data_IF_318161466220
#
_entry.id   IF_318161466220
#
_cell.length_a   1.000
_cell.length_b   1.000
_cell.length_c   1.000
_cell.angle_alpha   90.00
_cell.angle_beta   90.00
_cell.angle_gamma   90.00
#
_symmetry.space_group_name_H-M   'P 1'
#
loop_
_entity.id
_entity.type
_entity.pdbx_description
1 polymer ?
#
# COMPACT_ATOMS: atom_id res chain seq x y z
N UNK A 1 -14.11 3.86 -25.36
CA UNK A 1 -12.44 3.67 -26.15
C UNK A 1 -11.96 4.58 -25.04
N UNK A 2 -11.31 3.89 -23.93
CA UNK A 2 -10.35 4.36 -22.94
C UNK A 2 -9.06 5.13 -23.84
N UNK A 3 -9.33 5.95 -24.60
CA UNK A 3 -7.97 6.81 -24.95
C UNK A 3 -7.22 7.35 -23.74
N UNK A 4 -6.09 6.81 -23.69
CA UNK A 4 -4.82 7.48 -22.90
C UNK A 4 -4.58 8.38 -22.54
N UNK A 5 -5.63 9.15 -21.77
CA UNK A 5 -5.30 10.57 -21.63
C UNK A 5 -3.78 10.53 -20.73
N UNK A 6 -3.14 11.76 -21.50
CA UNK A 6 -1.68 11.78 -20.54
C UNK A 6 -2.06 12.20 -19.17
N UNK A 7 -2.90 12.34 -18.46
CA UNK A 7 -3.55 12.16 -17.15
C UNK A 7 -3.67 10.66 -16.24
N UNK A 8 -4.07 10.10 -17.22
CA UNK A 8 -4.33 8.43 -16.60
C UNK A 8 -2.99 8.04 -16.23
N UNK A 9 -1.89 8.21 -17.48
CA UNK A 9 -0.71 7.81 -17.46
C UNK A 9 -0.23 8.19 -16.07
N UNK A 10 0.25 9.19 -16.22
CA UNK A 10 0.95 10.18 -15.30
C UNK A 10 0.46 9.48 -13.99
N UNK A 11 -0.95 9.26 -13.26
CA UNK A 11 -1.58 8.37 -12.49
C UNK A 11 -1.19 7.48 -11.97
N UNK A 12 -0.86 6.34 -13.04
CA UNK A 12 -0.59 4.86 -12.94
C UNK A 12 0.95 5.15 -12.43
N UNK A 13 1.35 5.78 -12.91
CA UNK A 13 3.53 5.51 -12.70
C UNK A 13 3.48 6.70 -11.36
N UNK A 14 2.82 7.68 -11.06
CA UNK A 14 2.84 8.27 -9.41
C UNK A 14 2.42 6.84 -8.47
N UNK A 15 1.54 6.42 -9.25
CA UNK A 15 0.90 5.38 -8.05
C UNK A 15 2.03 4.02 -7.82
N UNK A 16 2.56 4.01 -8.91
CA UNK A 16 3.74 2.52 -9.14
C UNK A 16 5.19 3.12 -8.41
N UNK A 17 5.38 3.98 -8.16
CA UNK A 17 6.25 4.83 -7.43
C UNK A 17 5.78 4.85 -6.22
N UNK A 18 5.05 4.99 -5.81
CA UNK A 18 4.41 5.14 -4.13
C UNK A 18 3.73 4.00 -3.55
N UNK A 19 3.73 2.57 -4.43
CA UNK A 19 3.72 1.78 -4.01
C UNK A 19 4.95 0.80 -3.44
N UNK A 20 5.62 1.10 -4.84
CA UNK A 20 7.49 0.71 -5.01
C UNK A 20 8.04 1.41 -3.71
N UNK A 21 7.90 2.55 -3.28
CA UNK A 21 8.57 3.17 -2.59
C UNK A 21 8.20 2.59 -0.73
N UNK A 22 6.59 2.64 -0.60
CA UNK A 22 6.27 1.68 0.32
C UNK A 22 6.89 0.26 0.73
N UNK A 23 6.69 -0.57 -0.09
CA UNK A 23 7.35 -1.63 -0.32
C UNK A 23 8.51 -1.59 0.43
N UNK A 24 9.75 -0.81 -0.31
CA UNK A 24 10.98 -1.02 -0.19
C UNK A 24 11.32 -0.13 1.41
N UNK A 25 10.01 0.71 1.72
CA UNK A 25 10.43 1.09 3.36
C UNK A 25 9.97 -0.06 4.58
N UNK A 26 8.92 -0.74 3.97
CA UNK A 26 8.27 -1.56 4.95
C UNK A 26 9.53 -2.57 5.05
N UNK A 27 10.26 -3.17 3.72
CA UNK A 27 11.69 -4.27 3.22
C UNK A 27 12.12 -3.96 4.48
N UNK A 28 13.11 -2.79 4.28
CA UNK A 28 13.74 -2.21 4.98
C UNK A 28 13.53 -1.81 6.80
N UNK A 29 12.45 -1.96 6.92
CA UNK A 29 11.61 -1.96 8.64
C UNK A 29 12.52 -3.05 9.52
N UNK A 30 13.70 -3.27 10.15
CA UNK A 30 14.24 -4.02 10.36
C UNK A 30 14.97 -2.97 11.96
N UNK A 31 14.59 -3.40 13.03
CA UNK A 31 15.22 -3.30 13.99
C UNK A 31 16.38 -4.00 15.29
N UNK A 32 17.13 -4.36 15.91
CA UNK A 32 17.91 -5.06 16.33
C UNK A 32 17.39 -4.07 17.95
N UNK A 33 16.57 -4.65 18.67
CA UNK A 33 16.83 -3.78 20.37
C UNK A 33 18.15 -4.98 21.10
N UNK A 34 18.80 -4.08 22.18
CA UNK A 34 19.49 -4.90 22.50
C UNK A 34 19.03 -4.09 24.13
N UNK A 35 19.43 -5.59 25.09
CA UNK A 35 18.46 -5.33 26.54
C UNK A 35 19.81 -5.98 27.51
N UNK A 36 19.99 -3.98 27.81
CA UNK A 36 21.38 -4.50 28.59
C UNK A 36 21.28 -5.25 29.91
N UNK A 37 19.53 -5.38 30.81
CA UNK A 37 19.45 -6.28 31.53
C UNK A 37 19.25 -7.48 31.20
N UNK A 38 19.38 -7.90 30.08
CA UNK A 38 19.48 -9.58 30.37
C UNK A 38 20.55 -10.01 29.10
N UNK A 39 21.22 -9.48 28.36
CA UNK A 39 22.07 -9.63 27.35
C UNK A 39 21.12 -10.25 26.35
N UNK A 40 20.57 -10.71 25.92
CA UNK A 40 19.68 -10.50 24.95
C UNK A 40 19.60 -9.55 23.83
N UNK A 41 19.54 -9.86 22.46
CA UNK A 41 18.95 -9.09 21.39
C UNK A 41 17.84 -9.61 20.72
N UNK A 42 16.80 -9.13 20.77
CA UNK A 42 15.55 -9.54 20.18
C UNK A 42 15.58 -8.30 18.72
N UNK A 43 15.34 -9.31 17.62
CA UNK A 43 15.07 -8.81 16.58
C UNK A 43 13.69 -8.54 16.16
N UNK A 44 13.28 -7.01 16.06
CA UNK A 44 11.83 -7.03 15.52
C UNK A 44 12.00 -6.33 14.03
N UNK A 45 10.82 -7.13 13.45
CA UNK A 45 11.01 -6.59 11.75
C UNK A 45 9.56 -6.85 11.43
N UNK A 46 9.27 -6.23 10.03
CA UNK A 46 8.22 -6.28 9.61
C UNK A 46 7.47 -7.76 9.49
N UNK A 47 8.65 -8.76 9.47
CA UNK A 47 7.95 -10.04 9.26
C UNK A 47 7.39 -10.76 10.30
N UNK A 48 7.08 -9.99 11.86
CA UNK A 48 6.69 -10.47 12.58
C UNK A 48 5.13 -10.58 13.06
N UNK A 49 5.27 -9.17 11.99
CA UNK A 49 3.07 -9.62 11.90
C UNK A 49 3.11 -9.38 10.33
N UNK A 50 1.79 -10.44 10.69
CA UNK A 50 1.14 -10.74 9.28
C UNK A 50 0.58 -9.70 8.50
N UNK A 51 0.12 -8.63 9.28
CA UNK A 51 -0.35 -7.12 8.46
C UNK A 51 0.29 -6.59 7.83
N UNK A 52 1.80 -6.35 8.27
CA UNK A 52 2.60 -5.68 7.69
C UNK A 52 3.07 -6.54 6.43
N UNK A 53 3.57 -7.83 6.56
CA UNK A 53 3.66 -9.10 5.33
C UNK A 53 2.63 -8.95 4.21
N UNK A 54 1.01 -8.62 4.62
CA UNK A 54 0.35 -8.48 3.87
C UNK A 54 0.26 -7.08 3.11
N UNK A 55 0.85 -6.18 3.57
CA UNK A 55 0.86 -4.93 3.25
C UNK A 55 2.29 -5.00 2.09
N UNK A 56 2.94 -5.54 2.75
CA UNK A 56 3.84 -5.19 1.17
C UNK A 56 3.99 -6.34 0.11
N UNK A 57 3.15 -7.79 0.83
CA UNK A 57 2.60 -8.13 -0.48
C UNK A 57 1.31 -7.30 -1.55
N UNK A 58 0.61 -6.88 -1.02
CA UNK A 58 -0.41 -5.74 -1.66
C UNK A 58 0.53 -4.84 -2.39
N UNK A 59 1.54 -4.40 -2.01
CA UNK A 59 2.22 -3.30 -2.76
C UNK A 59 3.01 -3.69 -3.85
N UNK A 60 3.61 -4.57 -3.22
CA UNK A 60 4.19 -5.69 -4.59
C UNK A 60 3.42 -6.31 -5.77
N UNK A 61 1.99 -6.70 -5.61
CA UNK A 61 1.79 -6.96 -6.34
C UNK A 61 0.47 -5.62 -7.44
N UNK A 62 0.31 -4.96 -6.73
CA UNK A 62 0.26 -3.77 -7.52
C UNK A 62 1.20 -2.94 -8.30
N UNK A 63 2.21 -2.50 -7.69
CA UNK A 63 3.43 -2.14 -8.51
C UNK A 63 3.65 -3.22 -10.02
N UNK A 64 3.62 -4.21 -9.66
CA UNK A 64 3.76 -4.80 -10.87
C UNK A 64 2.92 -4.88 -11.96
N UNK A 65 1.64 -5.23 -11.47
CA UNK A 65 0.23 -4.92 -12.07
C UNK A 65 0.36 -3.52 -12.89
N UNK A 66 0.52 -2.14 -11.99
CA UNK A 66 0.71 -1.15 -12.61
C UNK A 66 1.66 -1.00 -13.68
N UNK A 67 3.29 -1.82 -13.53
CA UNK A 67 4.19 -1.75 -14.54
C UNK A 67 3.59 -2.26 -15.68
N UNK A 68 3.04 -3.82 -15.48
CA UNK A 68 2.29 -4.64 -16.96
C UNK A 68 1.41 -3.98 -17.48
N UNK A 69 0.03 -2.90 -17.10
CA UNK A 69 -0.65 -2.53 -18.03
C UNK A 69 0.17 -1.14 -18.59
N UNK A 70 1.37 -0.85 -18.22
CA UNK A 70 1.90 0.21 -18.92
C UNK A 70 2.97 0.27 -20.10
N UNK A 71 2.72 -1.40 -20.15
CA UNK A 71 3.19 -1.96 -21.33
C UNK A 71 2.63 -2.42 -22.53
N UNK A 72 0.98 -2.54 -22.12
CA UNK A 72 -0.02 -3.09 -23.04
C UNK A 72 -0.24 -2.09 -24.16
N UNK A 73 -0.10 -2.57 -25.61
CA UNK A 73 -0.84 -1.92 -26.51
C UNK A 73 -1.97 -0.71 -26.91
N UNK A 74 -2.33 0.21 -27.21
CA UNK A 74 -3.34 1.15 -27.01
C UNK A 74 -5.12 0.19 -27.31
N UNK A 75 -4.97 -0.14 -28.10
CA UNK A 75 -5.84 -1.13 -28.66
C UNK A 75 -6.33 -2.41 -28.51
N UNK A 76 -6.15 -2.60 -27.17
CA UNK A 76 -6.68 -4.33 -27.23
C UNK A 76 -8.12 -3.75 -25.96
N UNK A 77 -8.92 -5.10 -26.40
CA UNK A 77 -10.50 -5.51 -25.91
C UNK A 77 -10.06 -5.35 -24.40
N UNK A 78 -8.96 -5.88 -23.92
CA UNK A 78 -8.78 -5.61 -22.40
C UNK A 78 -9.03 -5.28 -21.63
N UNK A 79 -9.09 -3.31 -22.11
CA UNK A 79 -9.46 -2.32 -21.16
C UNK A 79 -10.62 -2.22 -20.27
N UNK A 80 -11.66 -3.07 -20.55
CA UNK A 80 -12.73 -3.43 -19.87
C UNK A 80 -12.63 -4.52 -18.63
N UNK A 81 -11.95 -5.21 -19.03
CA UNK A 81 -10.82 -5.90 -17.96
C UNK A 81 -10.44 -4.99 -16.98
N UNK A 82 -9.32 -4.60 -17.15
CA UNK A 82 -8.36 -3.53 -16.54
C UNK A 82 -9.33 -2.78 -15.37
N UNK A 83 -9.98 -1.82 -15.94
CA UNK A 83 -11.17 -1.50 -15.06
C UNK A 83 -11.28 -2.07 -13.30
N UNK A 84 -12.01 -3.48 -13.64
CA UNK A 84 -12.43 -4.58 -13.01
C UNK A 84 -11.28 -4.53 -11.87
N UNK A 85 -9.91 -5.08 -12.20
CA UNK A 85 -8.92 -5.38 -11.87
C UNK A 85 -8.31 -4.32 -10.79
N UNK A 86 -8.26 -2.88 -11.74
CA UNK A 86 -7.78 -2.02 -10.64
C UNK A 86 -8.94 -1.50 -9.66
N UNK A 87 -10.25 -1.65 -9.38
CA UNK A 87 -10.69 -1.88 -8.56
C UNK A 87 -10.76 -2.83 -7.50
N UNK A 88 -10.78 -4.33 -7.91
CA UNK A 88 -9.95 -5.40 -6.62
C UNK A 88 -8.74 -4.96 -6.05
N UNK A 89 -7.79 -4.54 -6.77
CA UNK A 89 -6.48 -3.76 -6.50
C UNK A 89 -6.61 -2.52 -5.19
N UNK A 90 -7.77 -2.01 -5.73
CA UNK A 90 -7.65 -0.89 -4.57
C UNK A 90 -8.56 -1.14 -3.47
N UNK A 91 -9.01 -2.07 -3.27
CA UNK A 91 -10.19 -2.88 -2.63
C UNK A 91 -8.91 -3.75 -1.63
N UNK A 92 -8.18 -4.24 -2.33
CA UNK A 92 -7.29 -4.59 -1.36
C UNK A 92 -6.15 -3.57 -0.69
N UNK A 93 -5.55 -2.78 -0.86
CA UNK A 93 -5.21 -2.31 -0.82
C UNK A 93 -5.29 -1.58 0.13
N UNK A 94 -6.63 -0.80 0.73
CA UNK A 94 -7.21 -0.22 1.63
C UNK A 94 -7.31 -1.66 2.89
N UNK A 95 -7.99 -2.50 2.52
CA UNK A 95 -7.51 -3.69 3.65
C UNK A 95 -6.93 -3.41 4.00
N UNK A 96 -5.56 -3.89 3.43
CA UNK A 96 -4.06 -4.35 3.97
C UNK A 96 -3.68 -2.86 4.53
N UNK A 97 -3.82 -1.29 4.23
CA UNK A 97 -3.48 -0.33 4.93
C UNK A 97 -4.40 -0.40 6.05
N UNK A 98 -5.62 -0.28 5.82
CA UNK A 98 -6.43 -1.01 7.30
C UNK A 98 -5.64 -1.56 8.48
N UNK A 99 -5.09 -2.70 8.47
CA UNK A 99 -5.00 -3.55 8.81
C UNK A 99 -3.50 -3.15 9.53
N UNK A 100 -2.76 -3.00 8.80
CA UNK A 100 -1.50 -2.30 9.17
C UNK A 100 -1.56 -1.06 10.00
N UNK A 101 -2.48 0.08 9.65
CA UNK A 101 -2.79 1.19 10.62
C UNK A 101 -3.29 0.55 12.05
N UNK A 102 -4.30 -0.26 11.98
CA UNK A 102 -5.03 -0.63 13.60
C UNK A 102 -3.68 -1.76 14.01
N UNK A 103 -2.55 -2.09 13.83
CA UNK A 103 -1.37 -2.92 14.09
C UNK A 103 -0.48 -1.45 14.99
N UNK A 104 -0.06 -1.24 13.70
CA UNK A 104 0.73 0.07 14.32
C UNK A 104 0.32 1.09 15.12
N UNK A 105 -0.89 1.32 15.55
CA UNK A 105 -2.13 1.89 16.24
C UNK A 105 -1.77 1.02 17.43
N UNK A 106 -1.90 -0.24 17.66
CA UNK A 106 -2.08 -0.92 18.69
C UNK A 106 -0.49 -0.85 19.45
N UNK A 107 0.71 -1.01 18.55
CA UNK A 107 2.14 -1.21 18.96
C UNK A 107 2.79 0.44 19.19
N UNK A 108 2.17 1.41 19.25
CA UNK A 108 2.15 2.56 19.37
C UNK A 108 1.30 2.82 20.81
N UNK A 109 0.38 2.88 21.03
CA UNK A 109 -0.57 2.87 22.37
C UNK A 109 -0.27 1.85 23.00
N UNK A 110 -0.23 0.87 22.88
CA UNK A 110 -0.43 -0.40 23.48
C UNK A 110 -2.04 -0.29 24.04
N UNK A 111 -2.68 -1.40 25.03
CA UNK A 111 -3.92 -1.63 25.37
C UNK A 111 -3.56 -2.12 26.76
N UNK A 112 -3.84 -1.52 27.53
CA UNK A 112 -3.48 -1.72 29.10
C UNK A 112 -4.68 -2.61 29.43
N UNK A 113 -5.68 -2.83 29.17
CA UNK A 113 -6.26 -3.88 29.76
C UNK A 113 -6.49 -4.86 29.01
N UNK A 114 -5.72 -4.91 28.39
CA UNK A 114 -5.36 -6.51 27.22
C UNK A 114 -3.81 -6.99 27.72
N UNK A 115 -3.20 -5.78 28.50
CA UNK A 115 -1.62 -6.46 28.76
C UNK A 115 -1.02 -6.00 27.62
N UNK A 116 -1.29 -5.80 26.37
CA UNK A 116 -0.53 -5.58 25.33
C UNK A 116 0.37 -3.90 25.40
N UNK A 117 1.49 -4.24 26.03
CA UNK A 117 2.71 -2.71 25.93
C UNK A 117 3.36 -2.24 25.09
N UNK A 118 3.07 -0.45 24.76
CA UNK A 118 3.82 -0.39 23.11
C UNK A 118 4.98 -0.84 23.21
N UNK A 119 5.53 -1.30 21.70
CA UNK A 119 6.61 -1.49 21.66
C UNK A 119 7.25 -0.47 20.70
N UNK A 120 6.75 0.76 20.08
CA UNK A 120 7.77 1.85 19.71
C UNK A 120 8.65 2.19 21.01
N UNK A 121 8.20 2.42 21.54
CA UNK A 121 9.12 3.38 22.76
C UNK A 121 10.36 2.44 22.89
N UNK A 122 10.30 1.01 22.37
CA UNK A 122 11.67 0.27 22.37
C UNK A 122 12.12 0.44 21.46
N UNK A 123 11.42 0.22 19.81
CA UNK A 123 12.12 0.24 19.02
C UNK A 123 11.60 1.50 18.14
N UNK A 124 12.16 3.14 18.47
CA UNK A 124 11.47 4.47 17.90
C UNK A 124 11.83 3.82 15.76
N UNK A 125 13.14 3.38 15.65
CA UNK A 125 13.25 3.59 14.35
C UNK A 125 12.50 2.78 13.25
N UNK A 126 12.11 1.47 13.90
CA UNK A 126 11.30 0.95 13.27
C UNK A 126 9.86 0.94 12.84
N UNK A 127 9.31 1.60 14.23
CA UNK A 127 7.93 2.10 14.20
C UNK A 127 8.03 3.49 13.37
N UNK A 128 9.31 4.30 13.17
CA UNK A 128 8.76 5.71 12.64
C UNK A 128 9.10 5.08 10.75
N UNK A 129 9.50 3.97 10.50
CA UNK A 129 9.85 3.12 8.95
C UNK A 129 8.18 2.99 8.79
N UNK A 130 7.96 1.91 9.41
CA UNK A 130 6.63 1.68 8.98
C UNK A 130 5.54 2.50 9.53
N UNK A 131 5.13 3.24 10.06
CA UNK A 131 4.47 4.33 10.29
C UNK A 131 4.53 5.48 8.74
N UNK A 132 6.15 5.74 8.04
CA UNK A 132 6.56 6.38 7.13
C UNK A 132 5.68 5.69 5.84
N UNK A 133 5.93 4.22 6.00
CA UNK A 133 5.91 3.43 4.39
C UNK A 133 4.13 2.91 4.29
N UNK A 134 3.26 3.09 5.42
CA UNK A 134 1.76 2.82 6.19
C UNK A 134 1.68 3.98 4.77
N UNK A 135 2.19 5.41 5.48
CA UNK A 135 1.64 6.81 5.13
C UNK A 135 1.91 6.84 3.42
N UNK A 136 2.74 6.61 2.84
CA UNK A 136 2.88 6.46 1.08
C UNK A 136 2.20 5.96 0.59
N UNK A 137 1.93 4.27 1.29
CA UNK A 137 1.01 3.53 0.92
C UNK A 137 -0.20 4.09 0.11
N UNK A 138 -0.75 4.74 1.35
CA UNK A 138 -2.13 5.67 1.47
C UNK A 138 -2.49 6.62 0.59
N UNK A 139 -1.38 7.39 0.54
CA UNK A 139 -1.05 8.24 -0.56
C UNK A 139 -1.41 7.37 -2.10
N UNK A 140 -0.42 6.49 -2.53
CA UNK A 140 -0.47 5.57 -3.35
C UNK A 140 -1.92 5.11 -3.49
N UNK A 141 -2.90 4.89 -2.10
CA UNK A 141 -4.41 4.77 -2.43
C UNK A 141 -4.99 5.50 -3.26
N UNK A 142 -4.73 6.70 -2.31
CA UNK A 142 -5.94 8.19 -3.03
C UNK A 142 -5.26 7.82 -4.29
N UNK A 143 -3.93 7.72 -4.90
CA UNK A 143 -3.53 7.67 -6.35
C UNK A 143 -4.57 6.97 -7.08
N UNK A 144 -4.80 5.85 -6.36
CA UNK A 144 -5.32 5.09 -7.32
C UNK A 144 -6.96 4.87 -7.26
N UNK A 145 -7.49 5.60 -6.56
CA UNK A 145 -8.77 5.98 -6.38
C UNK A 145 -9.17 7.35 -7.03
N UNK A 146 -8.48 8.27 -7.41
CA UNK A 146 -8.45 9.41 -8.37
C UNK A 146 -8.68 8.54 -9.87
N UNK A 147 -7.60 7.49 -9.80
CA UNK A 147 -7.48 6.82 -11.45
C UNK A 147 -8.85 6.20 -11.50
N UNK A 148 -9.26 5.17 -10.53
CA UNK A 148 -10.39 4.35 -10.66
C UNK A 148 -11.64 5.24 -10.92
N UNK A 149 -11.92 6.68 -10.74
CA UNK A 149 -12.83 7.47 -10.65
C UNK A 149 -13.05 7.99 -11.88
N UNK A 150 -11.30 8.17 -12.46
CA UNK A 150 -11.55 8.98 -13.82
C UNK A 150 -11.86 7.94 -14.90
N UNK A 151 -11.34 6.57 -14.97
CA UNK A 151 -11.67 4.92 -15.68
C UNK A 151 -13.36 5.06 -15.65
N UNK A 152 -13.62 4.82 -14.99
CA UNK A 152 -15.40 4.65 -14.62
C UNK A 152 -15.99 5.82 -15.17
N UNK A 153 -15.90 7.27 -14.98
CA UNK A 153 -16.15 8.14 -15.55
C UNK A 153 -16.52 8.21 -17.02
N UNK A 154 -15.16 7.97 -17.80
CA UNK A 154 -14.79 7.84 -18.98
C UNK A 154 -15.50 6.52 -19.83
N UNK A 155 -15.81 5.64 -18.83
CA UNK A 155 -16.59 4.21 -19.51
C UNK A 155 -18.36 4.79 -19.26
N UNK A 156 -18.76 5.29 -17.79
CA UNK A 156 -19.74 5.97 -18.37
C UNK A 156 -20.56 6.93 -18.90
N UNK A 157 -20.07 7.94 -19.24
CA UNK A 157 -19.86 9.29 -20.17
C UNK A 157 -20.45 8.85 -21.08
N UNK A 158 -20.21 8.04 -21.82
CA UNK A 158 -21.03 7.75 -23.63
C UNK A 158 -22.46 6.71 -23.60
N UNK A 159 -22.56 6.17 -21.73
CA UNK A 159 -23.67 5.90 -21.88
C UNK A 159 -24.97 6.70 -21.17
N UNK A 160 -24.70 7.90 -20.26
CA UNK A 160 -25.25 9.05 -19.71
C UNK A 160 -26.34 10.17 -21.04
N UNK A 161 -25.08 10.29 -22.10
CA UNK A 161 -25.19 11.89 -22.96
C UNK A 161 -25.85 10.93 -24.28
N UNK A 162 -26.19 10.10 -24.19
CA UNK A 162 -27.26 8.99 -25.13
C UNK A 162 -28.84 9.07 -24.59
#
# INVERSE_FOLDING_TARGET
MAAKNPCTFGLRITGCVATLSAALALATARQSVHFSNVNVSIQVGYSDLMCYMCLLVVNVIVCVYSFAINLLPKKSLLWRSVVVIDAMLMVLLASSNSAALSAICLERNGNFHAGWRGICGLAPQYCNHIIGAIAVSFLGFVTYMILLLLDINNLLNPLLVQ
#
